data_IF_560578693142
#
_entry.id   IF_560578693142
#
_cell.length_a   1.000
_cell.length_b   1.000
_cell.length_c   1.000
_cell.angle_alpha   90.00
_cell.angle_beta   90.00
_cell.angle_gamma   90.00
#
_symmetry.space_group_name_H-M   'P 1'
#
loop_
_entity.id
_entity.type
_entity.pdbx_description
1 polymer ?
#
# COMPACT_ATOMS: atom_id res chain seq x y z
N UNK A 1 2.50 6.99 16.98
CA UNK A 1 2.06 7.18 16.89
C UNK A 1 2.03 7.96 16.62
N UNK A 2 2.61 7.36 16.70
CA UNK A 2 2.60 7.93 16.00
C UNK A 2 2.23 8.34 15.34
N UNK A 3 2.49 8.18 15.06
CA UNK A 3 1.99 8.35 14.75
C UNK A 3 1.97 8.56 13.75
N UNK A 4 1.56 8.59 13.95
CA UNK A 4 1.55 8.64 13.17
C UNK A 4 1.39 9.40 12.45
N UNK A 5 1.62 9.41 12.85
CA UNK A 5 0.97 9.63 12.12
C UNK A 5 1.46 10.74 11.87
N UNK A 6 1.81 10.90 11.65
CA UNK A 6 2.48 11.16 11.25
C UNK A 6 2.14 11.86 10.74
N UNK A 7 2.11 11.76 10.55
CA UNK A 7 1.91 12.21 9.27
C UNK A 7 1.23 12.85 9.07
N UNK A 8 1.34 12.58 8.88
CA UNK A 8 0.97 13.64 8.81
C UNK A 8 0.63 14.56 8.45
N UNK A 9 1.21 14.90 8.81
CA UNK A 9 0.85 15.45 8.47
C UNK A 9 0.95 16.53 8.04
N UNK A 10 1.53 16.67 8.51
CA UNK A 10 0.85 18.06 8.14
C UNK A 10 0.65 18.39 7.60
N UNK A 11 0.99 18.52 7.28
CA UNK A 11 1.08 19.31 6.80
C UNK A 11 0.09 19.97 6.39
N UNK A 12 0.13 20.05 6.16
CA UNK A 12 -0.66 21.41 5.65
C UNK A 12 -0.60 22.29 5.99
N UNK A 13 -0.59 22.30 5.31
CA UNK A 13 -0.44 23.28 4.85
C UNK A 13 -1.46 23.98 4.22
N UNK A 14 -2.17 24.34 4.87
CA UNK A 14 -2.84 25.05 4.85
C UNK A 14 -3.22 25.68 3.84
N UNK A 15 -3.89 25.36 3.32
CA UNK A 15 -4.20 26.00 2.84
C UNK A 15 -6.04 26.17 2.34
N UNK A 16 -5.62 26.42 1.78
CA UNK A 16 -6.89 27.06 0.93
C UNK A 16 -7.93 25.74 0.82
N UNK A 17 -7.17 25.05 0.92
CA UNK A 17 -7.29 23.76 -0.16
C UNK A 17 -7.49 22.84 0.92
N UNK A 18 -7.66 23.22 2.48
CA UNK A 18 -8.34 22.64 3.70
C UNK A 18 -9.03 21.44 3.10
N UNK A 19 -9.81 21.78 2.58
CA UNK A 19 -11.08 21.08 2.54
C UNK A 19 -10.84 19.83 1.43
N UNK A 20 -9.98 19.62 0.69
CA UNK A 20 -9.38 18.44 -0.24
C UNK A 20 -8.22 17.97 0.66
N UNK A 21 -7.90 18.11 1.86
CA UNK A 21 -6.54 17.38 2.05
C UNK A 21 -7.60 16.76 3.50
N UNK A 22 -8.96 17.45 3.30
CA UNK A 22 -9.29 16.32 4.50
C UNK A 22 -10.25 14.66 3.84
N UNK A 23 -10.12 15.25 2.57
CA UNK A 23 -10.91 13.24 1.72
C UNK A 23 -10.20 12.57 2.48
N UNK A 24 -10.42 11.27 2.65
CA UNK A 24 -10.15 9.96 3.11
C UNK A 24 -9.79 9.50 1.74
N UNK A 25 -8.45 9.01 1.28
CA UNK A 25 -8.10 8.36 0.24
C UNK A 25 -7.62 6.84 0.40
N UNK A 26 -8.58 5.60 -0.10
CA UNK A 26 -7.89 4.41 0.13
C UNK A 26 -5.98 4.60 -0.35
N UNK A 27 -5.48 3.70 0.25
CA UNK A 27 -3.72 3.15 0.13
C UNK A 27 -3.75 1.90 -0.27
N UNK A 28 -3.65 1.45 -0.99
CA UNK A 28 -3.16 -0.12 -1.45
C UNK A 28 -1.69 -0.58 -1.63
N UNK A 29 -1.70 -1.74 -0.82
CA UNK A 29 -0.36 -2.18 -0.73
C UNK A 29 -0.49 -3.32 -1.30
N UNK A 30 0.20 -3.38 -2.65
CA UNK A 30 0.31 -4.42 -3.61
C UNK A 30 1.41 -5.24 -3.22
N UNK A 31 1.65 -6.21 -2.86
CA UNK A 31 2.04 -7.56 -2.12
C UNK A 31 2.53 -7.92 -3.26
N UNK A 32 1.58 -8.64 -4.50
CA UNK A 32 2.39 -9.38 -5.15
C UNK A 32 1.01 -9.48 -6.60
N UNK A 33 1.66 -10.68 -7.72
CA UNK A 33 0.31 -10.58 -8.25
C UNK A 33 0.44 -12.19 -8.64
N UNK A 34 -0.25 -12.95 -9.17
CA UNK A 34 -0.33 -14.10 -9.75
C UNK A 34 -1.07 -14.02 -11.03
N UNK A 35 -1.00 -14.98 -11.67
CA UNK A 35 -1.97 -15.89 -12.99
C UNK A 35 -1.77 -16.64 -12.80
N UNK A 36 -3.37 -17.38 -12.92
CA UNK A 36 -4.19 -18.63 -12.42
C UNK A 36 -5.06 -18.92 -13.84
N UNK A 37 -5.68 -19.55 -13.89
CA UNK A 37 -6.41 -20.56 -14.88
C UNK A 37 -7.41 -20.42 -14.11
N UNK A 38 -8.50 -20.19 -14.75
CA UNK A 38 -10.31 -20.05 -14.18
C UNK A 38 -10.28 -21.17 -14.06
N UNK A 39 -10.04 -22.41 -14.04
CA UNK A 39 -10.05 -23.98 -13.60
C UNK A 39 -9.44 -23.86 -11.69
N UNK A 40 -8.05 -23.46 -12.05
CA UNK A 40 -7.70 -22.91 -11.22
C UNK A 40 -8.36 -22.50 -10.16
N UNK A 41 -8.82 -21.31 -10.23
CA UNK A 41 -9.63 -20.27 -9.40
C UNK A 41 -10.86 -21.19 -8.89
N UNK A 42 -11.18 -21.57 -9.46
CA UNK A 42 -12.79 -22.82 -9.24
C UNK A 42 -12.02 -23.36 -8.26
N UNK A 43 -11.13 -24.19 -8.61
CA UNK A 43 -10.55 -25.10 -7.26
C UNK A 43 -9.99 -24.45 -5.73
N UNK A 44 -10.24 -23.04 -5.73
CA UNK A 44 -9.13 -22.72 -4.48
C UNK A 44 -10.49 -23.51 -3.23
N UNK A 45 -9.74 -23.52 -2.07
CA UNK A 45 -10.64 -23.70 -1.04
C UNK A 45 -9.74 -23.24 -0.07
N UNK A 46 -10.43 -23.80 1.57
CA UNK A 46 -10.28 -23.14 2.42
C UNK A 46 -8.30 -23.76 2.56
N UNK A 47 -7.55 -23.06 3.25
CA UNK A 47 -5.95 -23.87 3.18
C UNK A 47 -5.33 -23.69 1.76
N UNK A 48 -5.47 -23.60 0.64
CA UNK A 48 -5.31 -23.20 -0.57
C UNK A 48 -4.55 -22.30 -0.26
N UNK A 49 -2.90 -22.32 -1.38
CA UNK A 49 -1.70 -21.36 -1.29
C UNK A 49 -1.44 -20.99 -2.48
N UNK A 50 -1.30 -19.86 -2.69
CA UNK A 50 -1.59 -19.15 -3.79
C UNK A 50 -0.01 -18.44 -4.15
N UNK A 51 0.73 -18.43 -4.66
CA UNK A 51 2.29 -18.09 -4.80
C UNK A 51 2.05 -16.78 -5.70
N UNK A 52 3.32 -15.69 -5.48
CA UNK A 52 2.52 -14.33 -5.83
C UNK A 52 3.90 -14.56 -6.59
N UNK A 53 4.16 -13.79 -7.37
CA UNK A 53 5.40 -13.38 -8.49
C UNK A 53 5.92 -12.37 -7.99
N UNK A 54 6.50 -12.71 -6.89
CA UNK A 54 7.80 -11.35 -6.07
C UNK A 54 8.56 -12.76 -5.49
N UNK A 55 10.25 -11.97 -5.41
CA UNK A 55 10.72 -12.40 -4.88
C UNK A 55 10.84 -11.64 -3.02
N UNK A 56 10.93 -12.56 -1.84
CA UNK A 56 11.27 -11.96 -0.78
C UNK A 56 12.39 -10.88 -0.41
N UNK A 57 11.97 -9.83 -0.32
CA UNK A 57 12.80 -8.12 -0.13
C UNK A 57 12.65 -7.31 -1.06
N UNK A 58 11.57 -8.03 -1.64
CA UNK A 58 11.62 -7.04 -2.83
C UNK A 58 10.33 -5.64 -2.14
N UNK A 59 10.61 -4.81 -2.84
CA UNK A 59 9.64 -3.45 -2.10
C UNK A 59 8.38 -3.77 -2.75
N UNK A 60 7.06 -3.42 -1.93
CA UNK A 60 6.05 -3.49 -1.91
C UNK A 60 5.38 -2.15 -2.57
N UNK A 61 4.60 -2.12 -3.35
CA UNK A 61 4.43 -0.78 -3.84
C UNK A 61 2.96 -0.10 -3.69
N UNK A 62 3.04 1.09 -3.07
CA UNK A 62 2.09 1.74 -2.09
C UNK A 62 1.06 2.73 -3.55
N UNK A 63 -0.18 2.18 -3.57
CA UNK A 63 -1.21 2.74 -4.24
C UNK A 63 -2.08 3.70 -3.92
N UNK A 64 -2.37 4.88 -4.67
CA UNK A 64 -3.48 5.49 -4.73
C UNK A 64 -4.32 5.81 -5.83
N UNK A 65 -5.13 5.16 -5.74
CA UNK A 65 -6.61 5.37 -7.02
C UNK A 65 -5.40 4.51 -7.93
N UNK A 66 -4.95 3.81 -8.08
CA UNK A 66 -4.20 2.89 -8.88
C UNK A 66 -2.85 3.81 -9.39
N UNK A 67 -2.53 5.26 -8.82
CA UNK A 67 -1.36 5.54 -9.40
C UNK A 67 -0.50 4.95 -8.28
N UNK A 68 0.92 4.91 -8.63
CA UNK A 68 1.73 4.23 -7.73
C UNK A 68 2.55 5.75 -7.19
N UNK A 69 2.57 5.34 -5.53
CA UNK A 69 2.49 6.55 -4.72
C UNK A 69 3.74 6.68 -3.86
N UNK A 70 4.50 5.09 -3.74
CA UNK A 70 5.68 5.44 -2.78
C UNK A 70 6.15 3.70 -3.27
N UNK A 71 6.94 3.44 -2.19
CA UNK A 71 7.10 1.88 -2.25
C UNK A 71 7.95 1.72 -0.99
N UNK A 72 8.12 0.65 -0.58
CA UNK A 72 8.15 0.44 0.97
C UNK A 72 8.24 -0.89 1.72
N UNK A 73 8.79 -1.38 2.65
CA UNK A 73 8.75 -2.89 3.02
C UNK A 73 7.90 -3.16 3.92
N UNK A 74 7.58 -4.29 4.04
CA UNK A 74 6.69 -5.19 5.20
C UNK A 74 7.37 -4.91 6.27
N UNK A 75 6.35 -4.27 7.12
CA UNK A 75 7.13 -4.64 8.42
C UNK A 75 5.86 -4.91 9.34
N UNK A 76 6.15 -5.55 10.60
CA UNK A 76 4.95 -5.68 11.76
C UNK A 76 4.96 -5.21 13.22
N UNK A 77 3.70 -4.30 13.28
CA UNK A 77 3.93 -3.34 13.94
C UNK A 77 2.86 -4.26 15.35
N UNK A 78 3.16 -4.27 16.54
CA UNK A 78 2.39 -5.38 17.50
C UNK A 78 1.31 -6.04 16.44
N UNK A 79 0.65 -6.38 16.58
CA UNK A 79 -0.35 -7.29 14.92
C UNK A 79 -0.92 -6.51 14.15
N UNK A 80 -0.07 -5.91 14.02
CA UNK A 80 -0.47 -5.62 12.12
C UNK A 80 0.61 -5.17 11.09
N UNK A 81 0.25 -5.81 10.21
CA UNK A 81 1.21 -5.17 8.92
C UNK A 81 0.52 -3.69 8.79
N UNK A 82 2.31 -3.28 8.68
CA UNK A 82 2.43 -2.11 7.84
C UNK A 82 3.71 -1.75 6.68
N UNK A 83 3.87 -0.89 6.32
CA UNK A 83 4.90 -0.60 5.19
C UNK A 83 5.60 0.61 5.57
N UNK A 84 7.00 0.19 5.46
CA UNK A 84 7.98 1.29 5.89
C UNK A 84 8.77 1.90 4.74
N UNK A 85 7.91 3.54 4.30
CA UNK A 85 8.45 3.93 3.03
C UNK A 85 9.46 4.00 2.62
N UNK A 86 10.27 3.78 1.46
CA UNK A 86 11.57 3.79 1.28
C UNK A 86 12.00 4.80 0.15
N UNK A 87 10.83 4.79 -0.35
CA UNK A 87 10.94 6.04 -2.07
C UNK A 87 9.59 6.28 -1.86
N UNK A 88 9.55 7.72 -2.05
CA UNK A 88 8.26 8.91 -2.52
C UNK A 88 8.25 8.75 -3.48
N UNK A 89 7.35 8.49 -4.73
CA UNK A 89 7.68 8.80 -5.78
C UNK A 89 6.39 10.06 -6.09
N UNK A 90 7.39 11.22 -6.56
CA UNK A 90 6.83 12.53 -6.57
C UNK A 90 6.02 12.41 -8.16
N UNK A 91 5.20 12.39 -8.08
CA UNK A 91 4.20 12.55 -9.75
C UNK A 91 3.76 14.18 -9.59
N UNK A 92 3.53 15.03 -11.25
CA UNK A 92 3.29 16.31 -10.66
C UNK A 92 1.71 16.29 -10.77
N UNK A 93 1.50 16.69 -9.88
CA UNK A 93 0.22 16.76 -9.86
C UNK A 93 -0.67 17.94 -10.48
#
# INVERSE_FOLDING_TARGET
MADQQALSTSATAGDDDGALMDVDIDIVAVLGTAELKISQILQLGRGAVVELERLIGEPVELRAERELVARGEVVVIEDKLAVQITEVIKNRL
#
